data_IF_915133924264
#
_entry.id   IF_915133924264
#
_cell.length_a   1.000
_cell.length_b   1.000
_cell.length_c   1.000
_cell.angle_alpha   90.00
_cell.angle_beta   90.00
_cell.angle_gamma   90.00
#
_symmetry.space_group_name_H-M   'P 1'
#
loop_
_entity.id
_entity.type
_entity.pdbx_description
1 polymer ?
#
# COMPACT_ATOMS: atom_id res chain seq x y z
N UNK A 1 48.63 -31.26 7.06
CA UNK A 1 47.12 -31.79 7.92
C UNK A 1 46.57 -30.72 8.56
N UNK A 2 47.23 -30.38 9.94
CA UNK A 2 46.77 -30.07 11.18
C UNK A 2 46.94 -28.44 10.98
N UNK A 3 47.68 -27.80 9.84
CA UNK A 3 47.59 -26.68 9.76
C UNK A 3 45.98 -26.43 8.87
N UNK A 4 45.76 -27.25 8.02
CA UNK A 4 44.48 -26.96 7.12
C UNK A 4 43.36 -27.30 8.00
N UNK A 5 43.29 -28.48 8.78
CA UNK A 5 41.77 -28.57 10.14
C UNK A 5 41.99 -27.55 10.56
N UNK A 6 43.47 -26.54 10.88
CA UNK A 6 42.69 -25.54 12.34
C UNK A 6 42.13 -24.29 11.34
N UNK A 7 42.54 -23.59 10.31
CA UNK A 7 41.68 -22.96 9.70
C UNK A 7 40.43 -23.42 8.98
N UNK A 8 40.03 -24.45 8.62
CA UNK A 8 38.66 -24.71 8.32
C UNK A 8 37.69 -24.50 9.73
N UNK A 9 38.39 -24.74 10.96
CA UNK A 9 37.75 -24.67 12.22
C UNK A 9 37.70 -23.16 12.71
N UNK A 10 37.80 -22.21 11.77
CA UNK A 10 38.18 -20.16 12.24
C UNK A 10 37.00 -20.00 11.20
N UNK A 11 36.99 -20.36 10.24
CA UNK A 11 36.07 -19.58 9.14
C UNK A 11 34.55 -20.05 9.68
N UNK A 12 34.64 -21.56 10.21
CA UNK A 12 33.33 -22.03 10.47
C UNK A 12 32.75 -21.41 11.90
N UNK A 13 33.61 -21.08 12.80
CA UNK A 13 33.38 -20.40 14.07
C UNK A 13 33.02 -19.10 13.59
N UNK A 14 34.00 -18.31 12.77
CA UNK A 14 32.94 -17.11 12.32
C UNK A 14 32.27 -17.14 11.25
N UNK A 15 31.58 -17.93 10.90
CA UNK A 15 30.10 -18.25 10.67
C UNK A 15 28.86 -18.10 11.40
N UNK A 16 29.36 -19.40 12.11
CA UNK A 16 28.51 -19.21 13.51
C UNK A 16 28.07 -18.11 14.58
N UNK A 17 29.32 -17.58 14.75
CA UNK A 17 29.00 -15.96 15.38
C UNK A 17 28.05 -15.29 14.57
N UNK A 18 28.40 -15.23 12.83
CA UNK A 18 27.46 -14.02 12.38
C UNK A 18 25.89 -14.49 12.45
N UNK A 19 25.52 -15.81 12.75
CA UNK A 19 24.08 -16.37 12.80
C UNK A 19 23.34 -16.11 14.45
N UNK A 20 23.78 -16.21 15.55
CA UNK A 20 23.98 -15.93 16.80
C UNK A 20 24.15 -14.65 17.25
N UNK A 21 23.54 -13.53 16.30
CA UNK A 21 23.94 -11.84 16.80
C UNK A 21 22.58 -11.75 17.84
N UNK A 22 22.86 -10.73 18.74
CA UNK A 22 22.15 -10.33 20.24
C UNK A 22 20.67 -10.26 19.53
N UNK A 23 20.38 -9.57 18.13
CA UNK A 23 18.92 -9.73 18.06
C UNK A 23 18.23 -10.56 17.70
N UNK A 24 19.07 -11.83 16.91
CA UNK A 24 18.61 -13.33 17.16
C UNK A 24 18.29 -13.81 17.97
N UNK A 25 18.83 -13.54 18.71
CA UNK A 25 18.84 -13.89 20.56
C UNK A 25 17.53 -13.49 21.02
N UNK A 26 17.66 -11.93 21.09
CA UNK A 26 16.17 -11.23 21.72
C UNK A 26 15.11 -11.55 20.85
N UNK A 27 14.50 -11.66 19.97
CA UNK A 27 13.79 -12.56 18.88
C UNK A 27 13.08 -13.42 19.41
N UNK A 28 14.32 -14.70 19.30
CA UNK A 28 14.18 -15.89 19.87
C UNK A 28 13.59 -16.11 20.91
N UNK A 29 13.61 -15.26 21.59
CA UNK A 29 13.15 -15.13 23.31
C UNK A 29 11.38 -14.78 23.74
N UNK A 30 11.24 -13.69 22.18
CA UNK A 30 9.67 -14.24 22.10
C UNK A 30 8.82 -14.99 21.56
N UNK A 31 7.99 -15.82 22.37
CA UNK A 31 6.79 -16.99 22.26
C UNK A 31 6.36 -16.69 20.28
N UNK A 32 6.30 -17.55 19.80
CA UNK A 32 6.24 -17.66 18.24
C UNK A 32 7.25 -17.22 17.08
N UNK A 33 7.85 -15.86 17.80
CA UNK A 33 8.92 -15.23 16.77
C UNK A 33 10.03 -16.25 16.58
N UNK A 34 10.51 -17.55 17.68
CA UNK A 34 11.94 -17.97 17.34
C UNK A 34 12.27 -18.26 15.76
N UNK A 35 11.18 -18.96 15.30
CA UNK A 35 11.36 -19.55 14.39
C UNK A 35 11.56 -18.33 13.25
N UNK A 36 10.66 -17.52 13.20
CA UNK A 36 11.88 -16.31 12.33
C UNK A 36 12.88 -15.40 12.88
N UNK A 37 13.08 -15.65 14.08
CA UNK A 37 14.20 -14.78 15.00
C UNK A 37 15.47 -14.26 13.43
N UNK A 38 15.60 -16.29 13.01
CA UNK A 38 16.90 -16.34 11.65
C UNK A 38 16.54 -15.68 10.65
N UNK A 39 15.72 -14.74 9.95
CA UNK A 39 15.49 -14.18 9.20
C UNK A 39 15.87 -13.19 9.13
N UNK A 40 16.44 -12.91 10.18
CA UNK A 40 17.39 -11.14 10.44
C UNK A 40 18.94 -11.68 10.80
N UNK A 41 19.01 -13.10 10.48
CA UNK A 41 20.58 -12.91 10.41
C UNK A 41 21.10 -12.71 9.54
N UNK A 42 22.37 -12.40 9.32
CA UNK A 42 23.50 -11.23 7.97
C UNK A 42 23.47 -12.63 6.71
N UNK A 43 23.76 -14.03 7.34
CA UNK A 43 23.64 -14.80 6.02
C UNK A 43 22.49 -14.66 5.17
N UNK A 44 21.49 -14.94 5.97
CA UNK A 44 19.86 -15.01 5.15
C UNK A 44 19.64 -14.01 4.63
N UNK A 45 20.14 -12.39 5.14
CA UNK A 45 19.61 -11.63 4.62
C UNK A 45 20.58 -10.85 3.03
N UNK A 46 21.71 -11.52 3.22
CA UNK A 46 22.08 -11.46 1.74
C UNK A 46 22.43 -12.72 1.11
N UNK A 47 21.72 -13.79 1.24
CA UNK A 47 21.24 -14.89 0.76
C UNK A 47 19.89 -14.99 -0.03
N UNK A 48 19.23 -13.84 -0.92
CA UNK A 48 17.63 -13.88 -0.59
C UNK A 48 17.47 -15.22 -1.32
N UNK A 49 17.80 -15.72 -2.34
CA UNK A 49 17.01 -17.34 -2.46
C UNK A 49 17.06 -18.15 -1.38
N UNK A 50 17.82 -18.42 -0.58
CA UNK A 50 17.74 -18.83 0.85
C UNK A 50 16.97 -18.23 1.30
N UNK A 51 16.40 -17.31 1.46
CA UNK A 51 15.26 -16.20 2.59
C UNK A 51 14.06 -16.95 1.79
N UNK A 52 14.10 -16.87 0.40
CA UNK A 52 12.64 -17.00 -0.28
C UNK A 52 12.11 -18.61 0.24
N UNK A 53 13.14 -19.72 -0.02
CA UNK A 53 13.18 -20.55 0.21
C UNK A 53 12.37 -20.80 1.67
N UNK A 54 13.43 -20.39 2.79
CA UNK A 54 12.84 -20.46 4.35
C UNK A 54 11.25 -19.65 4.46
N UNK A 55 11.38 -18.61 3.81
CA UNK A 55 10.22 -17.65 3.61
C UNK A 55 8.92 -18.98 2.97
N UNK A 56 9.13 -19.73 1.76
CA UNK A 56 8.11 -20.32 1.36
C UNK A 56 8.27 -21.82 2.34
N UNK A 57 8.72 -22.42 2.83
CA UNK A 57 8.38 -23.68 3.63
C UNK A 57 7.99 -22.71 5.08
N UNK A 58 8.14 -21.71 5.15
CA UNK A 58 7.69 -21.41 6.57
C UNK A 58 5.60 -21.29 6.28
N UNK A 59 5.30 -20.35 5.31
CA UNK A 59 4.21 -19.84 4.19
C UNK A 59 3.20 -21.21 3.91
N UNK A 60 4.37 -22.22 3.58
CA UNK A 60 3.20 -23.62 3.35
C UNK A 60 3.03 -24.42 4.85
N UNK A 61 3.64 -23.34 5.95
CA UNK A 61 2.95 -24.46 7.39
C UNK A 61 1.41 -23.32 7.62
N UNK A 62 1.00 -22.09 7.04
CA UNK A 62 -0.06 -21.90 7.30
C UNK A 62 -1.08 -22.84 7.17
N UNK A 63 -2.65 -22.94 7.94
CA UNK A 63 -3.22 -23.71 7.87
C UNK A 63 -4.27 -23.42 6.26
N UNK A 64 -5.18 -24.22 6.86
CA UNK A 64 -6.79 -24.26 5.23
C UNK A 64 -6.47 -24.41 3.89
N UNK A 65 -4.93 -24.43 3.56
CA UNK A 65 -4.51 -24.86 2.18
C UNK A 65 -4.38 -23.05 1.93
N UNK A 66 -4.05 -22.23 2.53
CA UNK A 66 -3.95 -20.55 2.25
C UNK A 66 -2.96 -20.54 2.03
N UNK A 67 -1.40 -21.64 1.96
CA UNK A 67 -0.53 -21.19 0.74
C UNK A 67 -1.10 -20.99 -0.85
N UNK A 68 -1.91 -22.14 -1.29
CA UNK A 68 -2.41 -22.56 -2.21
C UNK A 68 -3.56 -21.39 -2.77
N UNK A 69 -4.23 -21.44 -2.08
CA UNK A 69 -5.40 -20.71 -2.56
C UNK A 69 -5.24 -18.98 -2.50
N UNK A 70 -4.05 -18.67 -1.48
CA UNK A 70 -3.51 -17.08 -2.03
C UNK A 70 -2.05 -17.15 -2.39
N UNK A 71 -2.17 -18.31 -3.82
CA UNK A 71 -0.90 -19.01 -4.73
C UNK A 71 0.39 -17.80 -4.35
N UNK A 72 0.84 -18.11 -3.08
CA UNK A 72 1.89 -17.54 -2.20
C UNK A 72 3.00 -17.99 -2.88
N UNK A 73 3.47 -19.48 -3.47
CA UNK A 73 4.47 -19.63 -4.07
C UNK A 73 5.11 -18.42 -5.56
N UNK A 74 4.25 -17.73 -6.08
CA UNK A 74 4.44 -16.88 -7.30
C UNK A 74 5.04 -15.63 -6.08
N UNK A 75 5.01 -15.53 -5.19
CA UNK A 75 5.24 -14.00 -4.46
C UNK A 75 6.83 -14.81 -3.61
N UNK A 76 6.78 -15.48 -3.21
CA UNK A 76 8.42 -16.14 -2.67
C UNK A 76 9.31 -16.19 -3.76
N UNK A 77 8.70 -17.18 -5.25
CA UNK A 77 9.89 -17.15 -6.24
C UNK A 77 10.58 -15.96 -7.02
N UNK A 78 9.03 -14.66 -7.35
CA UNK A 78 9.14 -13.43 -7.45
C UNK A 78 10.11 -12.84 -6.19
N UNK A 79 10.21 -12.84 -4.88
CA UNK A 79 11.33 -12.57 -4.35
C UNK A 79 12.63 -12.97 -4.31
N UNK A 80 13.16 -14.23 -4.73
CA UNK A 80 13.72 -14.80 -4.71
C UNK A 80 14.45 -14.51 -5.66
N UNK A 81 13.90 -14.12 -7.16
CA UNK A 81 14.29 -13.62 -8.23
C UNK A 81 14.83 -12.12 -8.25
N UNK A 82 14.39 -11.33 -7.22
CA UNK A 82 14.57 -10.24 -7.45
C UNK A 82 15.69 -9.30 -6.87
N UNK A 83 16.75 -10.37 -6.09
CA UNK A 83 18.02 -10.14 -5.83
C UNK A 83 19.04 -9.23 -6.82
N UNK A 84 19.90 -8.52 -5.76
CA UNK A 84 20.66 -7.60 -5.93
C UNK A 84 21.47 -7.84 -7.56
N UNK A 85 22.03 -9.40 -7.56
CA UNK A 85 22.47 -9.89 -8.41
C UNK A 85 22.20 -10.63 -9.73
N UNK A 86 20.32 -10.59 -9.86
CA UNK A 86 19.67 -10.42 -10.98
C UNK A 86 18.86 -9.19 -11.36
N UNK A 87 18.36 -8.52 -9.91
CA UNK A 87 17.96 -7.07 -10.44
C UNK A 87 18.70 -5.99 -11.24
N UNK A 88 20.45 -6.07 -11.32
CA UNK A 88 21.30 -5.31 -12.03
C UNK A 88 20.44 -5.01 -13.47
N UNK A 89 20.07 -5.61 -14.31
CA UNK A 89 19.61 -5.42 -15.69
C UNK A 89 18.20 -4.76 -15.47
N UNK A 90 17.11 -5.20 -14.50
CA UNK A 90 15.95 -4.72 -14.48
C UNK A 90 15.57 -3.44 -13.74
N UNK A 91 17.07 -3.69 -12.36
CA UNK A 91 17.26 -2.36 -12.41
C UNK A 91 18.13 -0.68 -12.31
N UNK A 92 18.60 -1.35 -13.80
CA UNK A 92 19.20 -0.57 -14.14
C UNK A 92 18.73 0.29 -15.65
N UNK A 93 17.65 -0.81 -16.22
CA UNK A 93 16.80 -0.85 -16.99
C UNK A 93 15.76 0.47 -16.25
N UNK A 94 15.26 0.54 -15.36
CA UNK A 94 14.40 1.48 -14.54
C UNK A 94 15.06 2.69 -14.05
N UNK A 95 15.98 2.72 -13.62
CA UNK A 95 17.30 4.11 -13.62
C UNK A 95 17.21 4.86 -15.08
N UNK A 96 16.99 3.93 -16.39
CA UNK A 96 17.30 4.97 -17.78
C UNK A 96 15.80 5.57 -17.95
N UNK A 97 14.75 4.79 -17.13
CA UNK A 97 13.42 5.47 -17.37
C UNK A 97 13.38 6.67 -16.26
N UNK A 98 14.09 6.92 -15.55
CA UNK A 98 14.02 8.14 -14.57
C UNK A 98 15.39 9.29 -15.32
N UNK A 99 15.32 9.08 -16.64
CA UNK A 99 16.00 10.06 -17.80
C UNK A 99 14.59 10.98 -18.04
N UNK A 100 14.99 11.98 -17.85
CA UNK A 100 14.06 12.95 -18.22
C UNK A 100 13.06 12.82 -19.46
N UNK A 101 13.76 12.70 -20.57
CA UNK A 101 13.39 12.25 -21.51
C UNK A 101 12.48 10.99 -21.75
N UNK A 102 13.25 9.94 -20.90
CA UNK A 102 12.07 8.96 -21.12
C UNK A 102 10.96 8.91 -19.85
N UNK A 103 11.05 9.83 -18.82
CA UNK A 103 10.39 9.77 -18.18
C UNK A 103 9.18 10.17 -18.65
N UNK A 104 9.41 11.62 -19.66
CA UNK A 104 8.09 12.51 -19.68
C UNK A 104 7.38 11.57 -20.84
N UNK A 105 8.36 10.92 -21.70
CA UNK A 105 7.22 9.51 -22.97
C UNK A 105 6.63 8.40 -22.19
N UNK A 106 7.14 8.11 -21.08
CA UNK A 106 6.49 7.35 -20.66
C UNK A 106 5.12 8.15 -19.71
N UNK A 107 5.42 9.19 -19.28
CA UNK A 107 4.20 9.91 -18.20
C UNK A 107 3.02 10.11 -19.45
N UNK A 108 3.55 11.04 -20.84
CA UNK A 108 2.77 10.81 -21.93
C UNK A 108 2.23 9.47 -22.35
N UNK A 109 2.55 8.56 -22.69
CA UNK A 109 2.58 7.24 -22.81
C UNK A 109 1.06 6.76 -21.50
N UNK A 110 1.13 6.78 -20.29
CA UNK A 110 0.68 6.46 -19.19
C UNK A 110 -0.94 7.74 -19.27
N UNK A 111 -0.43 9.15 -19.82
CA UNK A 111 -2.08 9.70 -19.76
C UNK A 111 -2.67 9.49 -20.94
N UNK A 112 -2.19 8.77 -22.05
CA UNK A 112 -2.95 8.10 -23.53
C UNK A 112 -3.70 7.00 -22.67
N UNK A 113 -3.09 6.29 -22.27
CA UNK A 113 -3.85 4.61 -21.49
C UNK A 113 -4.58 5.01 -20.85
N UNK A 114 -4.73 6.51 -20.09
CA UNK A 114 -5.99 6.84 -18.89
C UNK A 114 -7.31 7.90 -19.86
N UNK A 115 -6.82 7.75 -20.77
CA UNK A 115 -8.05 8.18 -22.52
C UNK A 115 -9.45 7.29 -22.28
N UNK A 116 -9.11 6.06 -21.78
CA UNK A 116 -10.51 5.07 -21.86
C UNK A 116 -11.19 5.23 -20.49
N UNK A 117 -10.24 5.47 -19.55
CA UNK A 117 -10.85 5.56 -18.35
C UNK A 117 -11.44 6.93 -17.96
N UNK A 118 -11.16 8.07 -18.68
CA UNK A 118 -11.36 9.39 -18.38
C UNK A 118 -12.98 9.98 -17.57
N UNK A 119 -13.53 9.12 -18.25
CA UNK A 119 -15.41 8.88 -17.84
C UNK A 119 -15.38 9.15 -16.43
N UNK A 120 -14.74 7.52 -15.76
CA UNK A 120 -15.15 7.26 -14.62
C UNK A 120 -14.37 8.44 -13.66
N UNK A 121 -13.19 8.73 -14.07
CA UNK A 121 -12.27 9.40 -13.15
C UNK A 121 -12.77 10.87 -12.92
N UNK A 122 -13.77 11.10 -14.21
CA UNK A 122 -14.48 12.47 -14.10
C UNK A 122 -15.46 12.29 -13.41
N UNK A 123 -16.17 11.55 -12.99
CA UNK A 123 -17.44 11.13 -12.24
C UNK A 123 -17.28 11.40 -10.66
N UNK A 124 -15.64 9.90 -10.58
CA UNK A 124 -15.30 10.43 -8.99
C UNK A 124 -14.91 12.11 -8.52
N UNK A 125 -14.62 12.57 -9.55
CA UNK A 125 -14.11 14.12 -9.04
C UNK A 125 -15.23 14.71 -9.14
N UNK A 126 -16.01 14.96 -9.85
CA UNK A 126 -17.42 15.50 -9.73
C UNK A 126 -18.29 15.35 -8.47
N UNK A 127 -17.81 14.16 -8.21
CA UNK A 127 -18.86 13.23 -7.03
C UNK A 127 -18.10 14.39 -5.85
N UNK A 128 -16.61 14.94 -5.87
CA UNK A 128 -15.51 15.20 -4.75
C UNK A 128 -15.89 16.74 -4.95
N UNK A 129 -15.85 17.59 -6.24
CA UNK A 129 -16.11 18.93 -6.65
C UNK A 129 -17.27 18.76 -6.09
N UNK A 130 -18.14 18.57 -6.16
CA UNK A 130 -19.91 18.78 -5.78
C UNK A 130 -20.10 18.54 -4.40
N UNK A 131 -19.11 17.57 -3.73
CA UNK A 131 -19.29 17.85 -1.80
C UNK A 131 -18.95 18.66 -1.10
N UNK A 132 -17.88 19.16 -1.99
CA UNK A 132 -16.56 20.43 -1.22
C UNK A 132 -17.59 21.78 -1.63
N UNK A 133 -18.26 21.26 -2.92
CA UNK A 133 -18.85 23.16 -3.25
C UNK A 133 -20.30 23.32 -2.33
N UNK A 134 -20.78 21.99 -1.68
CA UNK A 134 -21.86 21.87 -0.81
C UNK A 134 -21.30 22.41 0.76
N UNK A 135 -20.53 21.48 0.60
CA UNK A 135 -19.82 21.83 2.42
C UNK A 135 -19.36 23.21 2.62
N UNK A 136 -18.40 23.39 1.08
CA UNK A 136 -18.29 25.06 1.57
C UNK A 136 -19.13 26.38 1.48
N UNK A 137 -20.54 26.04 0.92
CA UNK A 137 -21.61 26.89 0.93
C UNK A 137 -22.60 26.64 2.02
N UNK A 138 -22.14 25.84 2.78
CA UNK A 138 -23.22 25.37 4.23
C UNK A 138 -22.17 26.09 5.05
N UNK A 139 -21.36 26.33 5.23
CA UNK A 139 -19.87 26.42 5.82
C UNK A 139 -19.91 28.18 5.89
N UNK A 140 -20.32 28.63 4.50
CA UNK A 140 -19.94 30.01 4.30
C UNK A 140 -21.67 30.46 5.25
N UNK A 141 -22.11 30.22 5.05
CA UNK A 141 -23.67 30.25 5.30
C UNK A 141 -24.02 30.54 6.89
N UNK A 142 -23.64 29.30 7.43
CA UNK A 142 -23.68 28.84 9.27
C UNK A 142 -22.52 29.80 9.64
N UNK A 143 -21.36 30.63 9.19
CA UNK A 143 -20.72 31.19 9.94
C UNK A 143 -21.08 32.71 10.84
N UNK A 144 -22.46 33.16 9.92
CA UNK A 144 -22.83 34.37 10.38
C UNK A 144 -23.30 34.43 12.15
N UNK A 145 -22.81 33.53 12.62
CA UNK A 145 -23.75 33.38 14.18
C UNK A 145 -23.55 32.47 14.82
N UNK A 146 -22.92 30.90 14.61
CA UNK A 146 -22.84 29.81 15.22
C UNK A 146 -21.14 29.71 15.68
N UNK A 147 -21.15 29.46 16.89
CA UNK A 147 -19.49 28.97 17.57
C UNK A 147 -18.67 28.14 16.43
N UNK A 148 -19.20 27.27 15.79
CA UNK A 148 -18.33 25.75 15.22
C UNK A 148 -19.34 25.71 14.08
N UNK A 149 -19.13 26.41 12.99
CA UNK A 149 -19.85 26.17 11.46
C UNK A 149 -19.14 25.19 11.10
N UNK A 150 -17.84 24.65 10.94
CA UNK A 150 -16.97 23.55 10.81
C UNK A 150 -17.40 22.00 10.74
N UNK A 151 -17.62 21.86 12.27
CA UNK A 151 -18.31 20.81 13.28
C UNK A 151 -19.31 20.30 11.99
N UNK A 152 -20.62 20.73 11.36
CA UNK A 152 -21.37 20.07 10.85
C UNK A 152 -21.12 19.58 8.79
N UNK A 153 -19.65 20.19 8.52
CA UNK A 153 -19.55 19.63 7.40
C UNK A 153 -18.69 18.69 7.53
N UNK A 154 -17.20 19.73 8.18
CA UNK A 154 -15.72 19.17 7.80
C UNK A 154 -15.20 18.57 9.16
N UNK A 155 -16.41 18.20 10.30
CA UNK A 155 -16.03 18.24 11.80
C UNK A 155 -15.94 16.68 11.55
N UNK A 156 -15.33 16.15 12.74
CA UNK A 156 -15.69 14.47 13.04
C UNK A 156 -17.03 13.84 12.69
N UNK A 157 -16.76 12.93 12.11
CA UNK A 157 -18.33 12.29 11.75
C UNK A 157 -19.06 13.17 10.49
N UNK A 158 -18.18 14.13 9.91
CA UNK A 158 -19.03 15.07 9.07
C UNK A 158 -19.27 14.11 7.86
N UNK A 159 -19.92 14.60 6.74
CA UNK A 159 -20.26 14.07 5.51
C UNK A 159 -18.77 13.84 4.53
N UNK A 160 -18.02 15.43 5.00
CA UNK A 160 -16.76 15.35 3.92
C UNK A 160 -16.01 13.84 4.66
N UNK A 161 -15.67 14.07 5.81
CA UNK A 161 -15.00 12.23 6.43
C UNK A 161 -15.44 11.58 6.16
N UNK A 162 -17.23 11.18 6.11
CA UNK A 162 -17.69 9.76 5.87
C UNK A 162 -17.23 9.74 4.37
N UNK A 163 -17.31 10.27 3.56
CA UNK A 163 -16.89 10.32 2.13
C UNK A 163 -15.95 10.15 1.97
N UNK A 164 -14.93 10.60 1.96
CA UNK A 164 -13.58 10.45 2.27
C UNK A 164 -12.80 8.71 2.83
N UNK A 165 -13.64 8.54 4.26
CA UNK A 165 -13.18 7.05 4.61
C UNK A 165 -14.15 6.34 3.71
N UNK A 166 -15.63 6.37 3.25
CA UNK A 166 -16.48 5.21 2.22
C UNK A 166 -15.43 5.01 0.89
N UNK A 167 -14.57 5.95 0.31
CA UNK A 167 -13.54 5.96 -1.05
C UNK A 167 -12.84 5.39 -0.53
N UNK A 168 -11.20 5.47 0.78
CA UNK A 168 -10.56 4.46 1.00
C UNK A 168 -11.75 3.14 1.35
N UNK A 169 -12.19 2.77 1.91
CA UNK A 169 -13.60 1.47 1.94
C UNK A 169 -13.28 1.14 1.02
N UNK A 170 -13.90 1.68 -0.21
CA UNK A 170 -14.37 1.51 -2.13
C UNK A 170 -13.27 0.77 -2.30
N UNK A 171 -11.81 1.82 -2.51
CA UNK A 171 -10.69 1.35 -2.46
C UNK A 171 -9.94 0.13 -2.66
N UNK A 172 -9.98 -0.36 -1.29
CA UNK A 172 -9.85 -1.06 -0.25
C UNK A 172 -10.64 -2.78 -0.95
N UNK A 173 -12.08 -2.56 -1.16
CA UNK A 173 -12.99 -3.56 -1.53
C UNK A 173 -12.10 -3.85 -3.05
N UNK A 174 -12.21 -2.63 -4.00
CA UNK A 174 -11.64 -2.85 -5.26
C UNK A 174 -10.48 -3.66 -5.19
N UNK A 175 -9.51 -3.29 -4.37
CA UNK A 175 -8.26 -4.03 -4.15
C UNK A 175 -8.49 -5.71 -4.38
N UNK A 176 -8.91 -5.64 -3.43
CA UNK A 176 -9.90 -7.11 -2.98
C UNK A 176 -10.65 -7.96 -4.03
N UNK A 177 -11.31 -7.40 -4.95
CA UNK A 177 -11.87 -8.09 -6.25
C UNK A 177 -10.61 -7.62 -7.11
N UNK A 178 -9.91 -7.06 -7.80
CA UNK A 178 -9.07 -7.27 -8.71
C UNK A 178 -7.73 -8.27 -8.30
N UNK A 179 -7.53 -8.69 -6.71
CA UNK A 179 -6.75 -9.65 -6.83
C UNK A 179 -7.65 -10.97 -6.97
N UNK A 180 -8.74 -11.42 -6.42
CA UNK A 180 -9.26 -12.53 -7.39
C UNK A 180 -10.03 -12.68 -8.79
N UNK A 181 -9.87 -11.60 -9.32
CA UNK A 181 -10.38 -11.18 -10.85
C UNK A 181 -8.73 -12.09 -11.55
N UNK A 182 -7.99 -11.51 -10.97
CA UNK A 182 -6.61 -11.86 -11.01
C UNK A 182 -6.15 -13.27 -11.51
N UNK A 183 -6.43 -13.80 -10.57
CA UNK A 183 -6.31 -15.30 -9.95
C UNK A 183 -7.17 -16.07 -10.78
N UNK A 184 -8.32 -15.34 -11.19
CA UNK A 184 -9.27 -16.35 -12.34
C UNK A 184 -8.95 -16.14 -13.49
N UNK A 185 -8.00 -15.46 -14.20
CA UNK A 185 -7.36 -15.42 -15.15
C UNK A 185 -6.77 -16.63 -15.67
N UNK A 186 -7.13 -17.19 -17.19
CA UNK A 186 -6.16 -18.29 -17.49
C UNK A 186 -4.75 -18.31 -17.16
N UNK A 187 -3.94 -19.02 -16.94
CA UNK A 187 -1.89 -19.12 -16.90
C UNK A 187 -1.98 -17.70 -15.58
N UNK A 188 -2.82 -17.31 -15.04
CA UNK A 188 -2.62 -16.03 -14.10
C UNK A 188 -1.32 -16.64 -13.20
N UNK A 189 -0.32 -17.95 -13.13
CA UNK A 189 0.57 -18.12 -12.06
C UNK A 189 1.33 -17.58 -13.22
N UNK A 190 2.12 -18.02 -14.13
CA UNK A 190 2.83 -17.38 -15.33
C UNK A 190 3.33 -16.38 -15.76
N UNK A 191 2.18 -15.70 -15.49
CA UNK A 191 1.76 -13.80 -15.77
C UNK A 191 2.77 -13.34 -15.82
N UNK A 192 3.83 -12.47 -16.28
CA UNK A 192 5.01 -11.35 -15.59
C UNK A 192 4.31 -10.52 -14.70
N UNK A 193 3.04 -10.38 -14.49
CA UNK A 193 2.57 -9.20 -13.65
C UNK A 193 1.68 -10.03 -12.27
N UNK A 194 1.88 -11.01 -12.09
CA UNK A 194 1.65 -11.74 -11.25
C UNK A 194 1.56 -11.19 -9.67
N UNK A 195 2.71 -11.03 -9.46
CA UNK A 195 3.48 -10.43 -8.28
C UNK A 195 2.96 -9.17 -7.81
N UNK A 196 2.17 -8.30 -9.01
CA UNK A 196 1.50 -6.75 -9.16
C UNK A 196 0.34 -7.08 -8.21
N UNK A 197 -0.16 -8.44 -8.45
CA UNK A 197 -1.45 -8.65 -7.77
C UNK A 197 -1.60 -8.71 -6.13
N UNK A 198 -0.53 -8.56 -5.76
CA UNK A 198 -0.40 -8.88 -3.97
C UNK A 198 -0.05 -7.30 -3.81
N UNK A 199 0.59 -6.36 -4.25
CA UNK A 199 0.45 -5.15 -3.64
C UNK A 199 -0.92 -4.48 -4.24
N UNK A 200 -1.93 -4.60 -4.99
CA UNK A 200 -3.41 -4.46 -4.91
C UNK A 200 -4.65 -4.79 -3.50
N UNK A 201 -4.20 -5.80 -3.55
CA UNK A 201 -4.77 -6.92 -1.85
C UNK A 201 -3.61 -6.29 -0.83
N UNK A 202 -2.38 -6.27 -0.42
CA UNK A 202 -2.12 -6.36 0.78
C UNK A 202 -2.36 -4.13 0.82
N UNK A 203 -2.19 -3.44 -0.29
CA UNK A 203 -2.50 -1.58 0.45
C UNK A 203 -4.23 -1.61 -0.08
N UNK A 204 -4.96 -2.71 -0.46
CA UNK A 204 -6.41 -3.05 -0.58
C UNK A 204 -6.98 -2.76 1.12
N UNK A 205 -6.02 -3.63 1.70
CA UNK A 205 -6.39 -4.07 3.62
C UNK A 205 -5.90 -2.61 4.16
N UNK A 206 -4.66 -2.52 3.52
CA UNK A 206 -4.32 -0.65 4.38
C UNK A 206 -5.37 0.04 4.27
N UNK A 207 -5.98 0.21 2.90
CA UNK A 207 -7.01 1.12 2.67
C UNK A 207 -7.89 0.92 3.91
N UNK A 208 -8.53 0.05 3.75
CA UNK A 208 -9.86 -0.81 4.51
C UNK A 208 -9.12 -0.07 6.06
N UNK A 209 -8.56 -0.33 6.52
CA UNK A 209 -7.84 0.11 8.18
C UNK A 209 -7.33 1.50 7.85
N UNK A 210 -7.04 2.11 6.75
CA UNK A 210 -7.02 3.58 6.89
C UNK A 210 -8.20 4.36 6.96
N UNK A 211 -9.45 3.62 5.96
CA UNK A 211 -10.52 3.90 6.00
C UNK A 211 -11.30 4.04 7.42
N UNK A 212 -11.53 2.63 8.45
CA UNK A 212 -12.08 2.64 9.41
C UNK A 212 -11.19 3.49 10.19
N UNK A 213 -9.99 3.51 10.49
CA UNK A 213 -9.35 4.83 11.58
C UNK A 213 -9.54 5.82 10.97
N UNK A 214 -9.65 6.56 10.36
CA UNK A 214 -9.84 7.87 9.73
C UNK A 214 -10.80 8.22 10.10
N UNK A 215 -11.82 7.32 10.05
CA UNK A 215 -13.33 7.30 10.33
C UNK A 215 -13.64 7.31 11.73
N UNK A 216 -13.35 6.60 12.69
CA UNK A 216 -13.36 6.28 14.03
C UNK A 216 -12.14 6.80 15.00
N UNK A 217 -11.16 7.53 14.12
CA UNK A 217 -10.04 7.89 15.17
C UNK A 217 -9.33 7.32 15.76
N UNK A 218 -8.95 6.21 15.45
CA UNK A 218 -8.30 5.38 16.46
C UNK A 218 -7.00 5.68 16.65
N UNK A 219 -6.01 6.29 16.08
CA UNK A 219 -4.95 6.77 16.12
C UNK A 219 -4.95 8.19 16.97
N UNK A 220 -6.18 8.64 16.67
CA UNK A 220 -5.71 10.08 17.82
C UNK A 220 -6.37 9.48 19.28
N UNK A 221 -7.27 8.43 19.28
CA UNK A 221 -7.69 7.65 20.40
C UNK A 221 -6.65 7.12 21.28
N UNK A 222 -5.41 6.77 20.70
CA UNK A 222 -4.18 5.80 20.85
C UNK A 222 -3.68 7.08 21.43
N UNK A 223 -3.30 8.34 20.58
CA UNK A 223 -2.42 8.94 20.80
C UNK A 223 -2.60 9.77 22.13
N UNK A 224 -3.44 9.62 22.50
CA UNK A 224 -4.46 10.56 23.62
C UNK A 224 -4.04 9.61 24.93
N UNK A 225 -4.14 8.38 24.81
CA UNK A 225 -3.47 7.21 25.59
C UNK A 225 -1.98 7.48 25.89
N UNK A 226 -1.32 7.87 24.62
CA UNK A 226 -0.21 8.17 24.81
C UNK A 226 0.64 8.96 25.85
N UNK A 227 -0.23 10.28 25.29
CA UNK A 227 -0.07 11.40 26.41
C UNK A 227 -0.35 11.48 27.62
N UNK A 228 -1.63 11.08 28.13
CA UNK A 228 -2.52 11.30 29.38
C UNK A 228 -1.59 10.16 29.85
N UNK A 229 -1.37 8.84 29.29
CA UNK A 229 -1.44 7.65 29.67
C UNK A 229 -0.07 7.25 30.60
N UNK A 230 0.63 7.83 29.48
CA UNK A 230 1.99 7.63 29.98
C UNK A 230 2.70 8.80 29.39
N UNK A 231 2.10 10.10 29.59
CA UNK A 231 3.18 11.31 29.67
C UNK A 231 4.57 11.17 28.79
N UNK A 232 3.89 10.51 27.24
CA UNK A 232 4.87 10.90 25.85
C UNK A 232 4.65 11.83 25.04
N UNK A 233 5.78 12.35 25.06
CA UNK A 233 5.23 13.77 24.27
C UNK A 233 6.88 13.84 23.33
N UNK A 234 6.20 14.01 21.71
CA UNK A 234 7.71 13.61 20.49
C UNK A 234 8.02 14.99 20.55
N UNK A 235 9.35 15.13 20.16
CA UNK A 235 9.99 16.68 19.80
C UNK A 235 9.24 16.83 18.38
N UNK A 236 9.21 17.84 17.56
CA UNK A 236 9.03 17.69 16.18
C UNK A 236 7.34 17.47 15.52
N UNK A 237 6.58 16.81 16.40
CA UNK A 237 5.12 16.45 16.13
C UNK A 237 4.32 17.52 16.83
N UNK A 238 3.45 17.66 16.24
CA UNK A 238 1.99 18.77 17.06
C UNK A 238 1.05 17.36 17.82
N UNK A 239 0.78 16.64 17.36
CA UNK A 239 0.18 15.37 18.32
C UNK A 239 0.81 14.21 18.66
N UNK A 240 0.81 13.76 19.54
CA UNK A 240 1.52 12.02 19.57
C UNK A 240 0.85 11.36 18.81
N UNK A 241 -0.59 11.11 18.13
CA UNK A 241 -0.91 10.47 17.20
C UNK A 241 -0.49 10.71 16.04
N UNK A 242 0.03 11.35 15.86
CA UNK A 242 1.46 11.51 14.57
C UNK A 242 2.02 10.70 14.27
N UNK A 243 2.66 10.20 15.15
CA UNK A 243 3.46 8.75 14.98
C UNK A 243 2.87 7.69 14.46
N UNK A 244 2.10 7.21 14.64
CA UNK A 244 0.66 6.36 13.98
C UNK A 244 0.30 6.85 12.51
N UNK A 245 0.30 7.49 12.22
CA UNK A 245 0.13 8.17 10.45
C UNK A 245 1.56 8.14 9.86
N UNK A 246 2.90 8.03 10.71
CA UNK A 246 4.04 8.43 9.57
C UNK A 246 4.45 6.79 9.78
N UNK A 247 3.86 5.82 10.76
CA UNK A 247 4.03 4.22 10.77
C UNK A 247 3.43 3.82 9.61
N UNK A 248 1.58 4.49 9.36
CA UNK A 248 1.18 3.84 8.26
C UNK A 248 2.00 4.56 7.22
N UNK A 249 2.14 5.28 6.85
CA UNK A 249 2.85 6.23 5.53
C UNK A 249 4.47 5.34 5.63
N UNK A 250 5.15 5.01 6.80
CA UNK A 250 5.99 4.31 6.10
C UNK A 250 6.20 2.75 6.14
N UNK A 251 5.00 2.27 6.28
CA UNK A 251 4.63 0.86 5.57
C UNK A 251 3.87 0.82 4.53
N UNK A 252 3.44 1.85 3.87
CA UNK A 252 2.70 2.26 2.61
C UNK A 252 4.18 2.47 1.50
N UNK A 253 4.80 3.46 2.00
CA UNK A 253 6.30 3.66 1.51
C UNK A 253 7.37 2.30 1.27
N UNK A 254 7.44 0.92 1.96
CA UNK A 254 8.00 0.37 1.83
C UNK A 254 7.32 -0.72 0.78
N UNK A 255 5.76 -0.78 0.69
CA UNK A 255 4.97 -1.86 -0.13
C UNK A 255 5.07 -1.06 -1.57
N UNK A 256 4.92 0.40 -1.90
CA UNK A 256 5.49 0.94 -2.84
C UNK A 256 7.01 0.67 -3.54
N UNK A 257 8.06 0.45 -2.79
CA UNK A 257 9.39 0.48 -2.72
C UNK A 257 9.55 -1.47 -3.12
N UNK A 258 8.68 -2.19 -2.96
CA UNK A 258 8.62 -3.89 -3.16
C UNK A 258 8.32 -3.93 -4.46
N UNK A 259 6.81 -3.00 -4.79
CA UNK A 259 6.21 -3.32 -5.82
C UNK A 259 6.47 -1.99 -7.04
N UNK A 260 7.07 -1.19 -6.87
CA UNK A 260 7.39 0.02 -7.98
C UNK A 260 7.66 -0.45 -9.14
N UNK A 261 8.29 -2.08 -9.50
CA UNK A 261 8.54 -1.97 -11.47
C UNK A 261 6.70 -2.53 -11.40
N UNK A 262 6.03 -3.54 -10.43
CA UNK A 262 4.85 -3.98 -10.89
C UNK A 262 3.71 -2.44 -11.29
N UNK A 263 4.12 -1.54 -10.20
CA UNK A 263 3.17 -0.16 -10.16
C UNK A 263 3.55 0.50 -11.39
N UNK A 264 4.89 0.69 -11.71
CA UNK A 264 5.35 1.51 -13.00
C UNK A 264 5.04 0.43 -14.35
N UNK A 265 4.15 -0.78 -13.82
CA UNK A 265 3.82 -1.02 -15.56
C UNK A 265 2.65 -1.15 -15.57
N UNK A 266 2.14 -0.47 -14.30
CA UNK A 266 0.16 -0.02 -14.43
C UNK A 266 -0.19 1.30 -14.75
N UNK A 267 0.13 1.82 -16.04
CA UNK A 267 0.35 2.56 -16.90
C UNK A 267 -0.97 3.81 -16.36
N UNK A 268 -1.91 3.46 -16.77
CA UNK A 268 -2.76 4.70 -16.65
C UNK A 268 -3.60 4.27 -15.08
N UNK A 269 -3.18 3.37 -14.38
CA UNK A 269 -3.52 3.23 -12.21
C UNK A 269 -1.81 4.17 -11.66
N UNK A 270 -0.70 4.21 -12.51
CA UNK A 270 0.13 4.67 -11.46
C UNK A 270 0.26 6.67 -11.29
N UNK A 271 -0.12 6.72 -12.61
CA UNK A 271 -0.52 8.39 -12.17
C UNK A 271 -1.77 8.93 -11.48
N UNK A 272 -2.90 8.36 -11.40
CA UNK A 272 -3.56 8.79 -10.55
C UNK A 272 -3.28 7.94 -9.10
N UNK A 273 -2.49 7.34 -9.04
CA UNK A 273 -1.93 7.09 -7.58
C UNK A 273 -0.97 7.61 -7.28
N UNK A 274 0.26 8.59 -7.73
CA UNK A 274 1.43 9.63 -7.42
C UNK A 274 0.38 11.02 -7.58
N UNK A 275 -0.69 10.90 -8.17
CA UNK A 275 -1.80 12.41 -7.93
C UNK A 275 -2.14 12.10 -6.61
N UNK A 276 -3.00 10.89 -6.10
CA UNK A 276 -3.83 10.83 -5.25
C UNK A 276 -3.08 10.93 -3.64
N UNK A 277 -1.61 10.38 -4.27
CA UNK A 277 -0.48 9.92 -2.97
C UNK A 277 0.12 11.38 -2.59
N UNK A 278 0.55 12.03 -3.67
CA UNK A 278 0.80 13.77 -3.84
C UNK A 278 0.10 15.00 -2.91
N UNK A 279 -1.64 14.61 -3.16
CA UNK A 279 -2.59 15.08 -2.51
C UNK A 279 -2.44 14.66 -1.03
N UNK A 280 -2.14 13.44 -0.66
CA UNK A 280 -2.17 13.24 1.02
C UNK A 280 -1.39 13.34 1.48
N UNK A 281 0.01 13.37 0.80
CA UNK A 281 1.32 14.11 1.48
C UNK A 281 1.32 16.00 1.72
N UNK A 282 0.87 16.11 0.97
CA UNK A 282 0.20 17.89 1.14
C UNK A 282 -0.57 17.87 2.19
N UNK A 283 -1.79 17.53 2.46
CA UNK A 283 -2.51 17.49 3.55
C UNK A 283 -1.63 16.79 4.88
N UNK A 284 -1.36 15.98 4.43
CA UNK A 284 -0.45 15.50 5.95
C UNK A 284 0.41 16.61 6.48
N UNK A 285 1.27 17.64 5.14
CA UNK A 285 1.87 18.48 5.58
C UNK A 285 1.71 19.70 5.79
N UNK A 286 0.10 20.15 5.59
CA UNK A 286 -1.17 20.91 6.17
C UNK A 286 -0.67 21.14 7.68
N UNK A 287 -1.53 19.85 7.86
CA UNK A 287 -1.49 18.83 8.73
C UNK A 287 -0.43 19.17 10.49
N UNK A 288 0.83 18.79 9.75
CA UNK A 288 1.96 19.08 10.60
C UNK A 288 2.47 20.21 10.76
N UNK A 289 2.18 21.35 9.59
CA UNK A 289 2.81 22.61 9.51
C UNK A 289 2.02 23.66 9.96
N UNK A 290 0.47 23.76 9.47
CA UNK A 290 -0.22 24.75 9.44
C UNK A 290 -0.40 24.82 11.01
N UNK A 291 -0.47 25.93 11.51
CA UNK A 291 -1.08 26.51 12.87
C UNK A 291 -2.90 26.16 12.60
N UNK A 292 -3.38 25.63 13.97
CA UNK A 292 -4.75 25.84 13.53
C UNK A 292 -5.73 27.10 13.86
N UNK A 293 -6.57 27.48 13.27
CA UNK A 293 -7.44 28.77 12.84
C UNK A 293 -6.76 29.47 11.68
N UNK A 294 -5.84 28.48 10.86
CA UNK A 294 -5.12 29.75 9.89
C UNK A 294 -6.21 29.03 8.71
N UNK A 295 -5.72 29.75 7.67
CA UNK A 295 -6.82 29.58 6.36
C UNK A 295 -6.00 28.37 5.45
N UNK A 296 -4.80 28.07 5.76
CA UNK A 296 -3.96 27.15 5.36
C UNK A 296 -4.63 25.82 5.62
N UNK A 297 -4.94 25.92 7.19
CA UNK A 297 -5.30 24.35 7.53
C UNK A 297 -6.50 24.08 7.22
N UNK A 298 -7.28 24.76 6.61
CA UNK A 298 -8.36 24.71 6.04
C UNK A 298 -8.24 24.14 4.29
N UNK A 299 -7.18 23.79 3.85
CA UNK A 299 -6.81 22.87 3.05
C UNK A 299 -6.61 21.80 3.09
N UNK A 300 -6.60 21.36 4.11
CA UNK A 300 -6.44 19.87 4.57
C UNK A 300 -7.59 18.99 3.89
N UNK A 301 -8.47 19.30 4.86
CA UNK A 301 -9.93 18.21 4.04
C UNK A 301 -10.09 18.18 2.53
N UNK A 302 -9.99 19.08 2.02
CA UNK A 302 -10.02 19.23 0.22
C UNK A 302 -8.88 18.50 -0.26
N UNK A 303 -8.05 18.67 0.28
CA UNK A 303 -6.74 17.89 -0.15
C UNK A 303 -7.04 16.23 0.11
N UNK A 304 -7.23 16.19 1.21
CA UNK A 304 -7.00 14.63 1.89
C UNK A 304 -8.61 13.94 0.42
N UNK A 305 -9.25 14.56 0.52
CA UNK A 305 -10.76 14.03 -0.32
C UNK A 305 -10.41 14.07 -1.71
N UNK A 306 -9.73 15.28 -2.65
CA UNK A 306 -9.23 14.80 -3.54
C UNK A 306 -8.06 13.59 -4.12
N UNK A 307 -7.45 13.62 -2.55
CA UNK A 307 -6.61 12.65 -2.86
C UNK A 307 -7.26 11.09 -2.85
N UNK A 308 -8.12 10.91 -1.70
CA UNK A 308 -8.53 9.75 -1.89
C UNK A 308 -9.17 9.40 -3.16
N UNK A 309 -10.03 10.34 -3.82
CA UNK A 309 -10.61 10.15 -4.98
C UNK A 309 -10.01 9.73 -6.20
N UNK A 310 -8.56 10.53 -6.20
CA UNK A 310 -7.86 10.03 -6.99
C UNK A 310 -6.69 8.24 -6.79
N UNK A 311 -6.73 7.97 -5.49
CA UNK A 311 -6.78 6.60 -4.85
C UNK A 311 -7.61 5.68 -5.69
N UNK A 312 -9.23 5.65 -5.36
CA UNK A 312 -10.25 4.61 -5.85
C UNK A 312 -10.19 4.87 -7.14
N UNK A 313 -10.14 6.22 -8.19
CA UNK A 313 -9.77 6.49 -9.61
C UNK A 313 -8.94 4.91 -9.77
N UNK A 314 -8.11 4.92 -9.16
CA UNK A 314 -6.94 4.45 -9.56
C UNK A 314 -7.05 2.73 -9.58
N UNK A 315 -7.38 2.56 -8.28
CA UNK A 315 -7.87 1.05 -8.34
C UNK A 315 -9.13 0.53 -9.08
N UNK A 316 -10.34 1.25 -9.46
CA UNK A 316 -11.60 1.27 -10.21
C UNK A 316 -11.10 0.69 -12.08
N UNK A 317 -9.50 1.83 -11.97
CA UNK A 317 -9.06 1.25 -13.40
C UNK A 317 -8.30 -0.18 -12.86
N UNK A 318 -7.43 -0.11 -12.51
CA UNK A 318 -7.12 -1.31 -12.80
C UNK A 318 -7.98 -2.31 -12.59
N UNK A 319 -9.15 -2.53 -12.08
CA UNK A 319 -9.69 -3.08 -11.59
C UNK A 319 -10.81 -3.77 -12.74
N UNK A 320 -11.04 -2.43 -13.58
CA UNK A 320 -11.39 -2.65 -15.27
C UNK A 320 -10.16 -3.26 -16.05
N UNK A 321 -8.92 -2.87 -16.22
CA UNK A 321 -7.84 -3.61 -16.80
C UNK A 321 -8.17 -5.00 -16.93
N UNK A 322 -7.75 -5.43 -15.65
CA UNK A 322 -8.21 -6.42 -15.79
C UNK A 322 -9.55 -7.55 -15.43
N UNK A 323 -10.25 -7.26 -15.48
CA UNK A 323 -11.86 -7.64 -15.89
C UNK A 323 -11.93 -7.75 -17.55
N UNK A 324 -11.12 -6.77 -17.85
CA UNK A 324 -11.59 -6.89 -19.31
C UNK A 324 -10.81 -7.81 -20.07
N UNK A 325 -9.94 -8.57 -19.57
CA UNK A 325 -8.98 -9.90 -19.77
C UNK A 325 -9.26 -10.69 -19.59
N UNK A 326 -10.49 -11.29 -18.98
CA UNK A 326 -11.50 -12.26 -18.65
C UNK A 326 -12.04 -13.01 -20.21
N UNK A 327 -11.75 -13.98 -19.95
CA UNK A 327 -12.16 -14.51 -21.09
C UNK A 327 -14.16 -14.52 -20.92
N UNK A 328 -14.48 -13.89 -22.14
CA UNK A 328 -16.13 -14.04 -22.53
C UNK A 328 -16.87 -15.24 -21.84
N UNK A 329 -17.01 -15.60 -21.49
CA UNK A 329 -17.92 -16.94 -21.11
C UNK A 329 -18.48 -17.09 -22.14
N UNK A 330 -18.29 -18.12 -22.57
CA UNK A 330 -19.48 -18.52 -24.08
C UNK A 330 -20.80 -18.89 -23.36
N UNK A 331 -21.78 -18.81 -24.46
CA UNK A 331 -23.05 -18.40 -24.00
C UNK A 331 -23.50 -20.21 -23.64
N UNK A 332 -23.08 -21.19 -24.42
CA UNK A 332 -23.14 -22.00 -24.48
C UNK A 332 -22.88 -23.00 -23.06
N UNK A 333 -21.46 -22.56 -22.76
CA UNK A 333 -20.93 -23.11 -21.16
C UNK A 333 -22.17 -22.97 -19.74
N UNK A 334 -22.69 -22.10 -19.76
CA UNK A 334 -23.75 -21.32 -19.56
C UNK A 334 -24.89 -22.00 -19.32
N UNK A 335 -25.32 -22.58 -20.57
CA UNK A 335 -26.69 -23.30 -20.68
C UNK A 335 -26.51 -24.92 -20.09
N UNK A 336 -25.16 -25.25 -20.44
CA UNK A 336 -24.64 -26.55 -19.69
C UNK A 336 -24.68 -26.23 -17.96
N UNK A 337 -24.53 -25.68 -17.45
CA UNK A 337 -24.21 -25.60 -15.17
C UNK A 337 -26.21 -25.19 -15.14
N UNK A 338 -26.51 -24.15 -15.67
CA UNK A 338 -27.97 -24.20 -15.33
C UNK A 338 -29.21 -25.67 -15.69
N UNK A 339 -28.72 -26.30 -16.57
CA UNK A 339 -29.28 -27.70 -17.36
C UNK A 339 -28.74 -29.07 -16.15
N UNK A 340 -27.47 -28.46 -14.92
CA UNK A 340 -27.18 -29.43 -14.00
C UNK A 340 -27.50 -29.23 -12.83
#
# INVERSE_FOLDING_TARGET
>A
MRALLGRVSGEELRGARKIHTLTVAVLSAVPGLGTFAYIVAEPLRKNRPLLAVLLDEALRKIPFRLYERQHLAVLTCWFACSGPGLAPRMVKERWHLLRPHHLFAWVKESIGKLGAHLPMVAVILAVNVAALSVAGTVYLITTDGYPEPSAATFGEFGPIQSLKAGQLLLSGLAGYVLYHRFWSLPQADQRVDAPGSYFWILSGFGLVWLGIDDYFQIHEALGVVLEEGFGVTIPLLNNPDDIFVLGYGLVALTMVALFLGELLRSRASFPLLVTGVGFLVISLAVDFFATEGTSLAGVEDPTNLIGTGFILSAYLVKLREVSSELPVESEPALAGRLAA
#
